data_IF_367063491119
#
_entry.id   IF_367063491119
#
_cell.length_a   1.000
_cell.length_b   1.000
_cell.length_c   1.000
_cell.angle_alpha   90.00
_cell.angle_beta   90.00
_cell.angle_gamma   90.00
#
_symmetry.space_group_name_H-M   'P 1'
#
loop_
_entity.id
_entity.type
_entity.pdbx_description
1 polymer ?
#
# COMPACT_ATOMS: atom_id res chain seq x y z
N UNK A 1 -91.10 -29.64 -27.46
CA UNK A 1 -91.94 -31.09 -27.21
C UNK A 1 -91.49 -31.36 -25.49
N UNK A 2 -92.43 -31.31 -24.68
CA UNK A 2 -93.55 -32.79 -24.34
C UNK A 2 -93.18 -32.73 -22.81
N UNK A 3 -93.84 -32.60 -21.63
CA UNK A 3 -94.90 -32.37 -21.65
C UNK A 3 -95.76 -32.42 -20.28
N UNK A 4 -96.92 -31.88 -20.05
CA UNK A 4 -97.67 -31.94 -19.13
C UNK A 4 -98.25 -33.17 -18.85
N UNK A 5 -98.39 -33.11 -16.95
CA UNK A 5 -99.45 -34.43 -17.20
C UNK A 5 -100.86 -33.77 -16.52
N UNK A 6 -101.80 -34.01 -16.74
CA UNK A 6 -103.11 -34.01 -16.53
C UNK A 6 -103.53 -33.84 -15.00
N UNK A 7 -104.41 -32.41 -15.20
CA UNK A 7 -105.40 -32.22 -14.17
C UNK A 7 -106.67 -33.74 -14.19
N UNK A 8 -106.86 -34.43 -13.10
CA UNK A 8 -108.27 -34.53 -12.57
C UNK A 8 -108.68 -34.73 -11.09
N UNK A 9 -109.63 -33.96 -10.86
CA UNK A 9 -110.52 -34.52 -9.55
C UNK A 9 -110.33 -34.81 -8.31
N UNK A 10 -110.48 -34.02 -7.58
CA UNK A 10 -111.24 -33.92 -6.24
C UNK A 10 -111.94 -32.59 -6.39
N UNK A 11 -113.93 -33.00 -6.28
CA UNK A 11 -114.41 -32.05 -5.62
C UNK A 11 -114.93 -32.56 -4.23
N UNK A 12 -115.38 -31.49 -3.53
CA UNK A 12 -115.07 -30.18 -2.88
C UNK A 12 -115.03 -30.50 -1.43
N UNK A 13 -113.96 -30.67 -0.46
CA UNK A 13 -114.04 -30.46 0.88
C UNK A 13 -113.98 -28.75 1.13
N UNK A 14 -115.05 -28.49 1.74
CA UNK A 14 -115.68 -27.29 1.99
C UNK A 14 -114.33 -26.33 2.86
N UNK A 15 -113.91 -25.08 1.47
CA UNK A 15 -113.78 -23.84 2.39
C UNK A 15 -114.45 -23.37 3.28
N UNK A 16 -114.19 -23.38 4.83
CA UNK A 16 -114.36 -22.23 5.53
C UNK A 16 -113.75 -21.32 5.25
N UNK A 17 -114.01 -20.23 4.61
CA UNK A 17 -113.17 -18.83 4.48
C UNK A 17 -112.60 -18.60 5.65
N UNK A 18 -111.00 -18.67 5.37
CA UNK A 18 -109.92 -18.10 5.47
C UNK A 18 -110.13 -17.42 6.71
N UNK A 19 -110.39 -17.42 8.14
CA UNK A 19 -110.49 -16.44 9.33
C UNK A 19 -109.37 -15.14 8.99
N UNK A 20 -109.17 -13.97 9.42
CA UNK A 20 -108.42 -12.78 9.17
C UNK A 20 -106.85 -13.42 9.69
N UNK A 21 -107.26 -14.11 10.73
CA UNK A 21 -105.52 -15.02 10.80
C UNK A 21 -105.06 -15.78 10.56
N UNK A 22 -105.73 -16.46 9.51
CA UNK A 22 -104.91 -17.60 8.76
C UNK A 22 -104.75 -17.17 7.37
N UNK A 23 -104.92 -15.82 6.77
CA UNK A 23 -104.84 -15.05 5.95
C UNK A 23 -102.99 -14.01 6.92
N UNK A 24 -102.88 -13.63 7.80
CA UNK A 24 -101.92 -13.24 7.96
C UNK A 24 -101.18 -14.01 8.43
N UNK A 25 -101.33 -15.26 8.90
CA UNK A 25 -100.21 -16.18 8.98
C UNK A 25 -99.31 -16.48 7.66
N UNK A 26 -100.53 -16.71 6.57
CA UNK A 26 -99.98 -16.98 5.49
C UNK A 26 -98.82 -15.78 4.59
N UNK A 27 -99.61 -14.40 4.95
CA UNK A 27 -98.96 -13.66 4.44
C UNK A 27 -97.18 -13.15 5.12
N UNK A 28 -97.32 -13.46 6.54
CA UNK A 28 -95.82 -13.46 7.24
C UNK A 28 -95.36 -14.79 6.98
N UNK A 29 -95.71 -16.06 6.74
CA UNK A 29 -94.85 -17.18 6.10
C UNK A 29 -94.42 -17.18 5.20
N UNK A 30 -94.94 -16.23 3.93
CA UNK A 30 -94.34 -15.98 2.67
C UNK A 30 -93.31 -14.74 2.42
N UNK A 31 -93.23 -14.20 3.53
CA UNK A 31 -92.73 -13.16 3.76
C UNK A 31 -90.96 -13.21 4.40
N UNK A 32 -91.44 -14.35 5.56
CA UNK A 32 -90.35 -15.24 5.72
C UNK A 32 -89.37 -16.00 5.00
N UNK A 33 -90.39 -16.58 4.11
CA UNK A 33 -89.16 -17.28 3.35
C UNK A 33 -88.87 -16.86 2.31
N UNK A 34 -89.41 -15.73 1.71
CA UNK A 34 -88.51 -14.67 0.93
C UNK A 34 -87.40 -13.84 1.83
N UNK A 35 -87.22 -13.87 3.06
CA UNK A 35 -85.78 -13.13 3.75
C UNK A 35 -85.31 -14.38 3.68
N UNK A 36 -85.65 -15.44 4.24
CA UNK A 36 -84.10 -16.53 4.29
C UNK A 36 -83.96 -17.00 3.16
N UNK A 37 -84.65 -17.08 1.91
CA UNK A 37 -83.85 -16.68 0.61
C UNK A 37 -82.51 -15.96 0.25
N UNK A 38 -83.33 -14.51 0.44
CA UNK A 38 -82.76 -13.56 0.41
C UNK A 38 -81.57 -13.77 1.38
N UNK A 39 -81.81 -13.84 2.51
CA UNK A 39 -80.09 -14.27 3.22
C UNK A 39 -79.50 -15.77 2.92
N UNK A 40 -79.69 -16.90 2.46
CA UNK A 40 -78.94 -18.06 1.69
C UNK A 40 -77.99 -17.35 0.47
N UNK A 41 -79.25 -16.57 -0.28
CA UNK A 41 -77.92 -16.32 -1.22
C UNK A 41 -77.30 -15.51 -1.24
N UNK A 42 -77.41 -14.15 0.28
CA UNK A 42 -76.34 -13.31 0.33
C UNK A 42 -75.10 -14.14 1.15
N UNK A 43 -75.55 -14.86 1.70
CA UNK A 43 -74.51 -16.28 2.90
C UNK A 43 -73.59 -16.60 1.58
N UNK A 44 -74.11 -17.30 0.40
CA UNK A 44 -73.63 -17.85 -0.77
C UNK A 44 -72.57 -17.19 -1.07
N UNK A 45 -72.92 -15.79 -1.97
CA UNK A 45 -72.63 -14.54 -2.35
C UNK A 45 -71.38 -14.32 -1.85
N UNK A 46 -71.25 -14.61 -0.22
CA UNK A 46 -70.14 -13.77 1.02
C UNK A 46 -68.94 -15.22 0.83
N UNK A 47 -69.48 -16.45 1.14
CA UNK A 47 -68.76 -17.32 0.15
C UNK A 47 -67.81 -17.08 -0.39
N UNK A 48 -68.44 -17.60 -1.66
CA UNK A 48 -67.70 -16.93 -3.36
C UNK A 48 -66.77 -15.33 -3.11
N UNK A 49 -66.85 -14.87 -2.71
CA UNK A 49 -66.42 -13.56 -2.53
C UNK A 49 -64.90 -13.63 -1.34
N UNK A 50 -65.34 -14.45 -0.59
CA UNK A 50 -64.11 -14.92 0.21
C UNK A 50 -63.42 -16.26 -0.77
N UNK A 51 -63.52 -16.82 -0.95
CA UNK A 51 -62.97 -17.55 -1.60
C UNK A 51 -62.10 -17.18 -3.24
N UNK A 52 -62.64 -16.10 -3.57
CA UNK A 52 -61.65 -14.79 -4.58
C UNK A 52 -60.99 -14.39 -4.10
N UNK A 53 -60.99 -13.98 -2.70
CA UNK A 53 -60.23 -13.04 -2.08
C UNK A 53 -58.76 -14.48 -1.68
N UNK A 54 -59.22 -15.55 -0.85
CA UNK A 54 -57.99 -16.44 -0.91
C UNK A 54 -57.27 -16.57 -1.88
N UNK A 55 -58.02 -16.90 -3.03
CA UNK A 55 -56.76 -16.65 -4.77
C UNK A 55 -55.81 -15.38 -4.67
N UNK A 56 -56.61 -14.34 -4.48
CA UNK A 56 -55.72 -13.23 -5.13
C UNK A 56 -54.89 -13.29 -3.96
N UNK A 57 -55.02 -13.59 -2.50
CA UNK A 57 -53.88 -13.81 -1.44
C UNK A 57 -52.78 -14.74 -1.81
N UNK A 58 -53.05 -15.77 -2.05
CA UNK A 58 -51.92 -16.84 -2.75
C UNK A 58 -51.26 -16.09 -3.66
N UNK A 59 -52.11 -15.72 -4.57
CA UNK A 59 -51.19 -15.80 -5.86
C UNK A 59 -50.26 -13.83 -5.60
N UNK A 60 -50.53 -13.55 -4.37
CA UNK A 60 -49.72 -12.34 -4.07
C UNK A 60 -48.73 -12.89 -3.18
N UNK A 61 -48.83 -13.79 -2.51
CA UNK A 61 -47.70 -14.91 -2.25
C UNK A 61 -46.98 -15.51 -2.72
N UNK A 62 -47.49 -15.97 -4.17
CA UNK A 62 -46.27 -16.62 -4.99
C UNK A 62 -45.54 -15.66 -5.64
N UNK A 63 -46.70 -14.54 -6.56
CA UNK A 63 -45.75 -13.61 -7.15
C UNK A 63 -44.38 -12.88 -6.17
N UNK A 64 -44.94 -12.56 -4.97
CA UNK A 64 -44.07 -12.09 -4.15
C UNK A 64 -42.77 -12.71 -3.69
N UNK A 65 -42.87 -13.65 -3.33
CA UNK A 65 -41.84 -15.45 -3.27
C UNK A 65 -41.22 -15.68 -4.76
N UNK A 66 -41.48 -15.26 -6.36
CA UNK A 66 -40.80 -15.48 -7.22
C UNK A 66 -39.86 -14.30 -7.38
N UNK A 67 -40.36 -12.61 -7.06
CA UNK A 67 -39.92 -11.50 -6.78
C UNK A 67 -38.08 -11.64 -5.90
N UNK A 68 -38.63 -12.35 -4.79
CA UNK A 68 -37.47 -12.78 -3.88
C UNK A 68 -36.46 -14.02 -4.45
N UNK A 69 -36.99 -14.83 -4.95
CA UNK A 69 -36.25 -15.97 -5.45
C UNK A 69 -35.93 -16.35 -6.68
N UNK A 70 -36.29 -15.65 -7.94
CA UNK A 70 -35.77 -15.67 -8.78
C UNK A 70 -34.05 -14.86 -8.86
N UNK A 71 -33.37 -16.43 -9.23
CA UNK A 71 -32.00 -15.80 -9.77
C UNK A 71 -32.25 -14.45 -10.19
N UNK A 72 -32.30 -13.38 -9.49
CA UNK A 72 -31.57 -12.16 -9.82
C UNK A 72 -30.15 -12.39 -10.35
N UNK A 73 -29.19 -12.35 -11.57
CA UNK A 73 -28.32 -12.32 -12.02
C UNK A 73 -27.43 -11.58 -11.47
N UNK A 74 -28.06 -10.10 -10.88
CA UNK A 74 -28.22 -8.93 -10.18
C UNK A 74 -28.25 -9.11 -8.64
N UNK A 75 -27.78 -9.76 -7.91
CA UNK A 75 -27.80 -9.55 -6.62
C UNK A 75 -27.65 -7.82 -6.19
N UNK A 76 -28.36 -7.26 -6.22
CA UNK A 76 -27.85 -5.76 -6.31
C UNK A 76 -26.98 -5.36 -4.84
N UNK A 77 -27.47 -6.30 -3.38
CA UNK A 77 -27.03 -6.16 -2.05
C UNK A 77 -25.44 -6.80 -2.28
N UNK A 78 -25.17 -7.54 -3.03
CA UNK A 78 -23.58 -8.09 -2.99
C UNK A 78 -22.69 -6.89 -4.32
N UNK A 79 -23.23 -6.76 -5.20
CA UNK A 79 -22.80 -5.31 -6.03
C UNK A 79 -22.43 -4.45 -5.42
N UNK A 80 -23.77 -3.73 -4.21
CA UNK A 80 -23.02 -2.67 -3.28
C UNK A 80 -22.49 -2.97 -2.26
N UNK A 81 -21.98 -4.09 -1.97
CA UNK A 81 -20.86 -4.56 -0.89
C UNK A 81 -19.35 -4.37 -1.38
N UNK A 82 -19.31 -4.63 -2.59
CA UNK A 82 -18.03 -4.45 -3.46
C UNK A 82 -18.03 -3.48 -3.82
N UNK A 83 -19.14 -2.71 -4.30
CA UNK A 83 -18.33 -1.36 -4.70
C UNK A 83 -17.96 -0.69 -3.44
N UNK A 84 -18.74 -1.01 -2.58
CA UNK A 84 -18.39 0.05 -1.19
C UNK A 84 -17.14 -1.02 -0.89
N UNK A 85 -16.79 -1.68 -0.95
CA UNK A 85 -15.16 -2.31 -0.67
C UNK A 85 -14.11 -1.89 -1.96
N UNK A 86 -14.36 -1.72 -2.80
CA UNK A 86 -13.21 -0.90 -4.10
C UNK A 86 -13.54 0.72 -3.64
N UNK A 87 -14.30 1.57 -3.25
CA UNK A 87 -14.24 2.54 -2.88
C UNK A 87 -13.34 2.67 -1.68
N UNK A 88 -13.49 2.03 -0.64
CA UNK A 88 -12.49 2.13 0.46
C UNK A 88 -11.20 1.92 0.43
N UNK A 89 -11.22 0.60 -0.13
CA UNK A 89 -9.35 0.05 -1.28
C UNK A 89 -9.00 2.19 -1.96
N UNK A 90 -10.10 2.10 -2.75
CA UNK A 90 -9.82 3.26 -3.63
C UNK A 90 -8.77 4.67 -2.63
N UNK A 91 -9.76 4.98 -1.07
CA UNK A 91 -9.67 5.93 -0.52
C UNK A 91 -8.47 5.71 0.47
N UNK A 92 -8.05 4.89 0.67
CA UNK A 92 -6.97 3.56 1.52
C UNK A 92 -5.40 4.63 0.42
N UNK A 93 -5.68 3.93 -0.55
CA UNK A 93 -4.43 4.04 -1.48
C UNK A 93 -4.64 5.55 -2.34
N UNK A 94 -5.66 6.95 -1.94
CA UNK A 94 -5.42 8.03 -2.36
C UNK A 94 -4.46 8.62 -1.12
N UNK A 95 -5.25 8.25 -0.03
CA UNK A 95 -4.91 8.53 0.92
C UNK A 95 -2.97 8.34 1.39
N UNK A 96 -2.86 6.75 0.78
CA UNK A 96 -1.29 6.77 1.29
C UNK A 96 -0.15 7.61 -0.02
N UNK A 97 -0.73 8.01 -0.88
CA UNK A 97 -0.33 8.82 -1.95
C UNK A 97 -0.41 10.22 -1.72
N UNK A 98 -1.49 10.61 -0.69
CA UNK A 98 -1.36 12.12 -0.58
C UNK A 98 -0.56 12.44 0.76
N UNK A 99 -0.16 11.26 1.52
CA UNK A 99 1.03 11.47 2.96
C UNK A 99 2.08 11.42 2.44
N UNK A 100 2.56 10.46 1.05
CA UNK A 100 3.50 9.96 0.76
C UNK A 100 4.15 11.30 -0.10
N UNK A 101 3.06 12.45 -0.87
CA UNK A 101 3.47 13.43 -1.84
C UNK A 101 4.00 14.30 -0.34
N UNK A 102 2.45 14.40 0.54
CA UNK A 102 3.15 15.55 1.54
C UNK A 102 4.42 15.24 2.70
N UNK A 103 4.97 14.07 2.82
CA UNK A 103 6.43 13.75 3.28
C UNK A 103 7.18 13.88 2.28
N UNK A 104 7.03 13.98 0.70
CA UNK A 104 8.20 13.97 0.13
C UNK A 104 9.59 15.25 0.00
N UNK A 105 8.75 16.15 0.74
CA UNK A 105 10.21 17.01 1.40
C UNK A 105 10.55 16.61 2.27
N UNK A 106 10.29 16.10 3.36
CA UNK A 106 11.15 15.85 4.46
C UNK A 106 11.94 14.48 3.93
N UNK A 107 11.51 13.21 3.19
CA UNK A 107 12.18 12.38 2.39
C UNK A 107 13.35 12.91 1.78
N UNK A 108 13.45 14.36 1.55
CA UNK A 108 14.06 14.94 0.47
C UNK A 108 15.62 15.47 1.43
N UNK A 109 14.57 16.42 2.44
CA UNK A 109 15.62 17.16 2.88
C UNK A 109 16.35 15.79 4.33
N UNK A 110 15.97 14.28 4.36
CA UNK A 110 16.89 13.42 4.94
C UNK A 110 17.57 13.05 4.32
N UNK A 111 17.55 12.70 2.82
CA UNK A 111 18.34 12.42 1.53
C UNK A 111 19.38 13.68 1.96
N UNK A 112 18.99 15.13 1.63
CA UNK A 112 20.43 16.04 1.31
C UNK A 112 21.04 15.97 2.57
N UNK A 113 20.85 16.00 3.93
CA UNK A 113 21.52 15.85 5.16
C UNK A 113 22.36 14.85 4.79
N UNK A 114 21.73 13.44 4.38
CA UNK A 114 23.19 12.30 4.42
C UNK A 114 23.67 12.37 3.88
N UNK A 115 23.67 12.82 2.37
CA UNK A 115 24.72 13.21 1.36
C UNK A 115 25.85 14.17 1.97
N UNK A 116 25.19 15.25 2.36
CA UNK A 116 25.73 16.58 3.23
C UNK A 116 26.98 15.61 4.33
N UNK A 117 26.66 14.55 5.07
CA UNK A 117 27.09 14.71 6.22
C UNK A 117 28.15 13.32 5.27
N UNK A 118 27.73 12.45 4.53
CA UNK A 118 28.98 11.75 3.57
C UNK A 118 29.97 12.31 3.21
N UNK A 119 29.59 13.64 1.96
CA UNK A 119 30.57 14.56 1.55
C UNK A 119 31.84 15.26 2.98
N UNK A 120 31.01 15.30 4.09
CA UNK A 120 31.86 16.31 4.78
C UNK A 120 32.30 14.72 5.69
N UNK A 121 32.34 13.81 5.74
CA UNK A 121 33.27 12.48 6.15
C UNK A 121 34.34 12.27 5.28
N UNK A 122 33.97 11.89 4.06
CA UNK A 122 35.03 12.02 2.86
C UNK A 122 35.80 13.42 2.76
N UNK A 123 35.62 14.36 3.36
CA UNK A 123 36.33 15.77 3.21
C UNK A 123 37.80 15.16 4.35
N UNK A 124 36.95 14.86 5.63
CA UNK A 124 37.56 14.61 6.63
C UNK A 124 38.64 13.59 6.34
N UNK A 125 38.49 12.74 5.89
CA UNK A 125 38.94 11.61 5.90
C UNK A 125 40.16 12.15 4.31
N UNK A 126 40.17 12.80 3.13
CA UNK A 126 40.78 13.59 2.39
C UNK A 126 41.38 14.19 2.65
N UNK A 127 41.70 14.63 4.35
CA UNK A 127 42.98 15.52 4.82
C UNK A 127 43.58 14.30 5.33
N UNK A 128 43.59 13.04 4.20
CA UNK A 128 44.62 12.59 4.33
C UNK A 128 45.69 12.99 2.81
N UNK A 129 45.40 13.74 2.41
CA UNK A 129 46.02 15.02 1.68
C UNK A 129 47.28 15.71 2.43
N UNK A 130 48.39 14.96 1.79
CA UNK A 130 49.41 16.07 2.41
C UNK A 130 49.88 17.16 1.97
N UNK A 131 50.49 17.94 2.11
CA UNK A 131 50.55 19.87 1.84
C UNK A 131 51.43 19.90 -0.01
N UNK A 132 51.35 18.65 -0.38
CA UNK A 132 52.30 18.39 -1.85
C UNK A 132 50.16 18.22 -2.39
N UNK A 133 49.75 17.63 -1.84
CA UNK A 133 48.51 17.22 -3.00
C UNK A 133 47.64 17.81 -2.82
N UNK A 134 47.57 19.19 -1.91
CA UNK A 134 46.41 20.45 -2.44
C UNK A 134 47.40 21.46 -2.82
N UNK A 135 48.47 21.29 -2.94
CA UNK A 135 49.04 22.40 -4.08
C UNK A 135 48.46 22.60 -5.41
N UNK A 136 48.54 23.88 -5.79
CA UNK A 136 48.63 24.07 -7.30
C UNK A 136 49.95 23.70 -8.45
N UNK A 137 49.27 23.03 -9.35
CA UNK A 137 50.55 22.50 -10.63
C UNK A 137 52.11 23.45 -10.39
N UNK A 138 51.76 24.85 -10.64
CA UNK A 138 52.65 25.76 -10.83
C UNK A 138 53.73 25.56 -9.75
N UNK A 139 53.06 25.90 -8.39
CA UNK A 139 53.54 25.82 -7.20
C UNK A 139 54.46 24.63 -6.96
N UNK A 140 53.90 23.30 -6.87
CA UNK A 140 54.46 22.47 -7.04
C UNK A 140 55.21 21.52 -8.18
N UNK A 141 55.10 22.28 -9.46
CA UNK A 141 56.90 22.43 -10.42
C UNK A 141 58.06 23.57 -9.34
N UNK A 142 57.64 24.45 -9.35
CA UNK A 142 58.55 25.41 -8.48
C UNK A 142 59.02 24.53 -7.29
N UNK A 143 58.66 23.70 -6.22
CA UNK A 143 58.95 23.38 -5.47
C UNK A 143 60.17 21.85 -5.97
N UNK A 144 59.55 21.16 -6.78
CA UNK A 144 60.42 19.96 -7.46
C UNK A 144 61.41 20.65 -7.82
N UNK A 145 61.15 21.42 -8.64
CA UNK A 145 62.85 22.19 -9.20
C UNK A 145 63.79 22.65 -8.57
N UNK A 146 63.30 23.71 -7.37
CA UNK A 146 64.29 24.02 -6.14
C UNK A 146 64.76 22.77 -5.80
N UNK A 147 64.42 21.82 -4.83
CA UNK A 147 64.54 20.66 -4.34
C UNK A 147 65.99 19.88 -5.22
N UNK A 148 65.62 20.33 -6.47
CA UNK A 148 66.20 18.80 -7.45
C UNK A 148 67.52 20.16 -7.36
N UNK A 149 67.77 21.30 -7.71
CA UNK A 149 68.67 22.37 -7.54
C UNK A 149 69.48 21.57 -6.26
N UNK A 150 68.78 21.85 -5.16
CA UNK A 150 69.67 21.58 -3.97
C UNK A 150 70.00 20.14 -3.80
N UNK A 151 69.54 19.51 -4.02
CA UNK A 151 70.14 17.85 -4.39
C UNK A 151 71.34 18.02 -4.95
N UNK A 152 71.20 18.75 -5.98
CA UNK A 152 72.32 19.16 -7.02
C UNK A 152 73.86 19.48 -6.17
N UNK A 153 73.34 20.58 -5.41
CA UNK A 153 74.76 21.17 -5.14
C UNK A 153 75.22 20.54 -3.68
N UNK A 154 74.41 19.52 -2.93
CA UNK A 154 74.63 19.17 -1.82
C UNK A 154 75.44 18.02 -2.54
N UNK A 155 74.86 17.07 -3.78
CA UNK A 155 76.28 16.46 -4.45
C UNK A 155 77.73 16.70 -4.62
N UNK A 156 77.24 17.79 -5.19
CA UNK A 156 79.16 18.65 -5.45
C UNK A 156 79.49 19.31 -4.16
N UNK A 157 78.72 19.75 -3.23
CA UNK A 157 79.71 19.66 -2.39
C UNK A 157 80.13 18.52 -1.48
N UNK A 158 79.54 17.70 -1.32
CA UNK A 158 79.96 16.30 -0.78
C UNK A 158 81.06 15.32 -1.73
N UNK A 159 81.26 15.74 -3.26
CA UNK A 159 82.04 15.25 -4.29
C UNK A 159 83.21 15.97 -3.68
N UNK A 160 83.23 17.35 -3.29
CA UNK A 160 84.47 18.47 -3.31
C UNK A 160 85.14 17.96 -2.09
N UNK A 161 83.85 17.20 -0.99
CA UNK A 161 84.53 17.35 0.46
C UNK A 161 85.13 15.69 0.52
N UNK A 162 84.65 14.31 -0.55
CA UNK A 162 85.12 13.21 -0.36
C UNK A 162 86.52 13.28 -1.17
N UNK A 163 87.15 14.34 -2.08
CA UNK A 163 88.30 14.81 -2.40
C UNK A 163 89.52 15.39 -1.55
N UNK A 164 88.88 16.20 -0.99
CA UNK A 164 89.53 16.91 -0.35
C UNK A 164 89.69 15.95 1.23
N UNK A 165 89.27 14.76 1.73
CA UNK A 165 89.23 14.13 2.73
C UNK A 165 90.42 12.94 2.05
N UNK A 166 90.17 12.35 0.75
CA UNK A 166 91.46 11.61 0.32
C UNK A 166 92.95 11.74 0.34
N UNK A 167 92.79 13.50 -0.52
CA UNK A 167 94.42 14.07 -0.14
C UNK A 167 94.84 14.42 1.47
N UNK A 168 93.87 14.31 2.33
CA UNK A 168 94.41 14.62 3.84
C UNK A 168 94.84 13.22 4.03
N UNK A 169 93.87 11.98 4.27
CA UNK A 169 94.31 10.57 4.42
C UNK A 169 95.38 10.32 3.55
N UNK A 170 96.03 10.92 2.59
CA UNK A 170 96.96 10.48 1.67
C UNK A 170 98.60 11.34 2.81
N UNK A 171 98.26 12.07 2.63
CA UNK A 171 99.20 12.96 3.53
C UNK A 171 99.22 12.49 5.07
N UNK A 172 98.17 12.31 5.63
CA UNK A 172 98.67 11.17 7.16
C UNK A 172 99.18 9.97 6.61
N UNK A 173 98.91 9.25 5.95
CA UNK A 173 99.53 8.10 5.41
C UNK A 173 101.50 8.76 5.27
N UNK A 174 101.68 9.55 4.50
CA UNK A 174 102.73 9.71 4.16
C UNK A 174 103.57 10.27 4.74
N UNK A 175 103.29 11.19 6.14
CA UNK A 175 103.65 11.50 7.37
C UNK A 175 103.69 10.66 8.37
N UNK A 176 102.93 9.30 8.65
CA UNK A 176 102.82 8.00 9.43
C UNK A 176 104.15 7.20 8.72
N UNK A 177 104.37 7.26 7.67
CA UNK A 177 105.50 6.54 6.85
C UNK A 177 106.89 7.46 7.24
N UNK A 178 107.04 9.10 7.00
CA UNK A 178 108.37 9.04 7.51
C UNK A 178 108.34 9.09 8.84
N UNK A 179 107.21 8.96 9.74
CA UNK A 179 107.66 9.28 11.33
C UNK A 179 108.16 8.02 11.89
N UNK A 180 107.38 6.64 11.41
CA UNK A 180 107.88 5.06 11.25
C UNK A 180 109.30 4.94 10.68
N UNK A 181 109.93 5.99 9.58
CA UNK A 181 110.96 5.66 9.26
C UNK A 181 112.51 6.04 10.24
N UNK A 182 111.75 7.90 10.88
CA UNK A 182 112.41 8.74 11.89
C UNK A 182 113.02 7.44 13.36
N UNK A 183 111.63 6.96 13.56
CA UNK A 183 111.58 6.17 14.68
C UNK A 183 112.96 4.80 14.58
N UNK A 184 112.20 4.42 13.30
CA UNK A 184 113.55 3.05 12.82
C UNK A 184 115.05 4.09 12.99
N UNK A 185 115.69 4.96 12.53
CA UNK A 185 117.00 5.52 12.36
C UNK A 185 117.42 5.66 13.72
N UNK A 186 116.21 6.57 14.67
CA UNK A 186 116.70 6.80 16.11
C UNK A 186 116.65 5.27 16.69
N UNK A 187 116.10 4.47 17.03
CA UNK A 187 116.64 2.94 17.46
C UNK A 187 117.26 2.96 17.01
N UNK A 188 118.00 2.58 15.82
CA UNK A 188 119.13 2.34 15.47
C UNK A 188 120.42 3.35 15.76
N UNK A 189 120.50 4.09 15.92
CA UNK A 189 121.30 5.45 16.98
C UNK A 189 121.34 4.96 18.07
N UNK A 190 120.21 4.71 18.70
CA UNK A 190 120.38 4.04 20.69
C UNK A 190 121.09 2.89 20.30
N UNK A 191 120.83 1.93 19.78
CA UNK A 191 121.44 0.58 19.96
C UNK A 191 122.82 0.33 19.75
N UNK A 192 123.42 1.06 18.53
CA UNK A 192 125.03 1.69 18.05
C UNK A 192 125.62 2.21 18.70
N UNK A 193 125.27 2.71 20.31
CA UNK A 193 125.89 3.87 20.79
C UNK A 193 125.93 3.23 22.45
#
# INVERSE_FOLDING_TARGET
MASNPDENNKDPKSEVPPGKDDQMTAYVEKYVTRMCYGNDLRTTLTVEKNKKVDVLIAKKYTALNYLTHVDNPQNLVANLQLLHSRNANMLKGLYQVVNAKRNAFQAYDVYCKKVLRVKADMQKQRKCFDEFTGMNYHDLKKIILNSTIEVQEIREKTDLKSVELKKKRELIKASQKSMNNDIRVLSQIERDA
#
